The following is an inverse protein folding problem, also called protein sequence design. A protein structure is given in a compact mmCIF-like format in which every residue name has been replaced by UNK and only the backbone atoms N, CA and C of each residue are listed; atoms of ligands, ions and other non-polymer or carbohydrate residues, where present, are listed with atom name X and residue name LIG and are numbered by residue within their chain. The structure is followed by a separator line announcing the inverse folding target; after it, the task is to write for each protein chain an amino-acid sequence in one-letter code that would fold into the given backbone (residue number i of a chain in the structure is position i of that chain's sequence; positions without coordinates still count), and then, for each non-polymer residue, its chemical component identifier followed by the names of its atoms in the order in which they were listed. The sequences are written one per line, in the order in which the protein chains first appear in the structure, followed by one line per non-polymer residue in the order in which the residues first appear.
data_IF_364335008869
#
_entry.id   IF_364335008869
#
_cell.length_a   1.000
_cell.length_b   1.000
_cell.length_c   1.000
_cell.angle_alpha   90.00
_cell.angle_beta   90.00
_cell.angle_gamma   90.00
#
_symmetry.space_group_name_H-M   'P 1'
#
loop_
_entity.id
_entity.type
_entity.pdbx_description
1 polymer ?
#
# COMPACT_ATOMS: atom_id res chain seq x y z
N UNK A 1 4.26 0.20 -5.65
CA UNK A 1 2.90 -0.32 -5.36
C UNK A 1 1.17 0.22 -4.75
N UNK A 2 1.66 0.84 -3.22
CA UNK A 2 0.90 1.75 -2.96
C UNK A 2 0.46 2.85 -3.46
N UNK A 3 1.22 4.32 -3.09
CA UNK A 3 0.91 5.40 -3.59
C UNK A 3 1.92 6.27 -3.79
N UNK A 4 3.39 5.58 -3.37
CA UNK A 4 4.09 6.40 -3.94
C UNK A 4 4.54 6.73 -5.28
N UNK A 5 5.64 7.40 -6.06
CA UNK A 5 5.75 7.26 -7.31
C UNK A 5 6.25 5.91 -7.52
N UNK A 6 5.59 5.77 -8.81
CA UNK A 6 5.93 4.26 -9.53
C UNK A 6 6.72 4.73 -11.06
N UNK A 7 7.77 3.47 -11.32
CA UNK A 7 8.55 3.39 -12.22
C UNK A 7 7.56 4.14 -14.01
N UNK A 8 8.07 4.63 -14.85
CA UNK A 8 6.97 4.87 -15.99
C UNK A 8 6.15 3.46 -16.37
N UNK A 9 7.13 3.17 -16.86
CA UNK A 9 6.32 1.41 -17.31
C UNK A 9 5.54 1.04 -16.90
N UNK A 10 5.25 0.82 -14.94
CA UNK A 10 4.35 0.70 -14.30
C UNK A 10 3.02 0.80 -14.53
N UNK A 11 2.28 0.01 -13.72
CA UNK A 11 0.42 0.65 -13.89
C UNK A 11 0.44 1.46 -12.61
N UNK A 12 -1.42 2.07 -12.76
CA UNK A 12 -1.50 2.78 -11.76
C UNK A 12 -1.24 2.60 -10.31
N UNK A 13 -1.04 2.65 -9.22
CA UNK A 13 -0.26 2.82 -7.77
C UNK A 13 -2.20 2.21 -7.22
N UNK A 14 -2.29 1.37 -6.40
CA UNK A 14 -3.42 0.25 -5.81
C UNK A 14 -4.22 1.40 -5.24
N UNK A 15 -3.74 2.70 -4.90
CA UNK A 15 -4.61 4.17 -4.12
C UNK A 15 -5.12 4.89 -5.28
N UNK A 16 -4.29 4.90 -6.42
CA UNK A 16 -4.84 5.70 -7.70
C UNK A 16 -5.83 4.72 -8.62
N UNK A 17 -5.47 3.60 -8.60
CA UNK A 17 -6.76 2.54 -9.60
C UNK A 17 -7.98 2.34 -8.43
N UNK A 18 -8.12 2.61 -7.15
CA UNK A 18 -8.89 2.46 -5.55
C UNK A 18 -9.53 4.11 -6.18
N UNK A 19 -9.13 5.29 -5.93
CA UNK A 19 -9.91 6.35 -6.50
C UNK A 19 -10.26 6.41 -7.47
N UNK A 20 -9.89 5.81 -8.68
CA UNK A 20 -10.12 5.97 -10.11
C UNK A 20 -11.39 5.50 -9.90
N UNK A 21 -11.80 4.22 -9.32
CA UNK A 21 -13.33 3.06 -9.52
C UNK A 21 -14.14 3.84 -7.99
N UNK A 22 -13.79 5.08 -7.87
CA UNK A 22 -14.78 6.17 -6.71
C UNK A 22 -14.70 5.01 -5.19
N UNK A 23 -13.90 4.30 -4.95
CA UNK A 23 -13.62 3.34 -3.83
C UNK A 23 -12.74 4.11 -2.85
N UNK A 24 -12.92 5.50 -2.80
CA UNK A 24 -12.33 6.31 -1.58
C UNK A 24 -13.40 6.76 -0.76
N UNK A 25 -12.99 7.17 0.62
CA UNK A 25 -13.87 7.67 1.99
C UNK A 25 -13.27 8.39 2.48
N UNK A 26 -13.36 9.85 2.54
CA UNK A 26 -12.05 10.99 2.89
C UNK A 26 -12.60 11.08 4.36
N UNK A 27 -11.66 10.82 4.76
CA UNK A 27 -11.72 11.36 6.53
C UNK A 27 -12.37 12.42 6.96
N UNK A 28 -13.10 12.21 8.35
CA UNK A 28 -14.04 12.58 8.90
C UNK A 28 -13.75 13.32 10.61
N UNK A 29 -13.74 13.28 11.25
CA UNK A 29 -13.97 13.34 12.49
C UNK A 29 -14.11 11.89 13.43
N UNK A 30 -15.30 11.47 12.44
CA UNK A 30 -15.70 9.77 12.96
C UNK A 30 -15.09 8.85 12.58
N UNK A 31 -13.84 8.56 12.91
CA UNK A 31 -13.04 7.56 12.36
C UNK A 31 -13.88 6.17 11.97
N UNK A 32 -14.74 5.92 13.20
CA UNK A 32 -15.40 4.60 13.71
C UNK A 32 -16.50 4.69 12.06
N UNK A 33 -17.18 5.36 12.25
CA UNK A 33 -18.11 5.77 11.19
C UNK A 33 -17.76 5.42 10.03
N UNK A 34 -16.41 6.14 9.66
CA UNK A 34 -15.55 6.11 7.89
C UNK A 34 -14.91 4.92 7.77
N UNK A 35 -14.99 4.27 8.92
CA UNK A 35 -14.25 2.35 8.89
C UNK A 35 -15.34 1.35 8.95
N UNK A 36 -16.24 1.66 9.35
CA UNK A 36 -17.45 0.15 9.86
C UNK A 36 -18.75 0.95 9.42
N UNK A 37 -18.74 2.10 9.31
CA UNK A 37 -20.25 2.93 8.81
C UNK A 37 -20.60 2.54 7.24
N UNK A 38 -21.96 2.15 7.18
CA UNK A 38 -23.07 1.73 6.11
C UNK A 38 -21.84 2.52 4.67
N UNK A 39 -21.28 3.78 4.80
CA UNK A 39 -21.06 3.82 3.63
C UNK A 39 -19.14 3.95 3.39
N UNK A 40 -18.62 3.27 5.10
CA UNK A 40 -17.69 3.12 5.22
C UNK A 40 -16.53 2.76 4.46
N UNK A 41 -15.11 2.32 4.58
CA UNK A 41 -14.19 2.20 3.89
C UNK A 41 -14.38 0.78 3.80
N UNK A 42 -14.99 -0.11 4.61
CA UNK A 42 -14.99 -1.99 4.17
C UNK A 42 -16.29 -2.15 3.82
N UNK A 43 -17.40 -0.74 3.38
CA UNK A 43 -18.68 -1.52 2.85
C UNK A 43 -18.18 -0.88 1.38
N UNK A 44 -17.46 -0.36 1.26
CA UNK A 44 -16.57 0.53 -0.13
C UNK A 44 -16.36 -1.22 -1.14
N UNK A 45 -15.22 -1.86 -0.10
CA UNK A 45 -14.84 -3.56 -0.44
C UNK A 45 -16.08 -4.57 -1.01
N UNK A 46 -16.92 -4.20 0.34
CA UNK A 46 -18.20 -5.16 -0.14
C UNK A 46 -19.47 -5.26 -0.89
N UNK A 47 -19.69 -3.52 -1.15
CA UNK A 47 -20.41 -3.16 -2.50
C UNK A 47 -19.87 -3.67 -3.43
N UNK A 48 -18.96 -3.98 -4.24
CA UNK A 48 -18.15 -4.47 -5.20
C UNK A 48 -17.92 -5.85 -5.30
N UNK A 49 -18.75 -6.57 -4.34
CA UNK A 49 -18.43 -7.93 -4.01
C UNK A 49 -17.19 -8.63 -3.36
N UNK A 50 -16.14 -8.12 -2.78
CA UNK A 50 -14.99 -8.92 -1.97
C UNK A 50 -15.30 -8.79 -0.99
N UNK A 51 -14.08 -9.26 0.35
CA UNK A 51 -13.88 -9.19 1.28
C UNK A 51 -12.95 -8.56 1.93
N UNK A 52 -12.96 -7.69 2.31
CA UNK A 52 -11.72 -7.34 3.34
C UNK A 52 -10.99 -8.00 4.04
N UNK A 53 -9.40 -8.65 3.76
CA UNK A 53 -9.12 -9.40 4.55
C UNK A 53 -8.09 -8.63 5.99
N UNK A 54 -7.55 -7.59 5.28
CA UNK A 54 -6.55 -6.62 6.37
C UNK A 54 -6.57 -5.60 5.68
N UNK A 55 -6.35 -4.24 6.39
CA UNK A 55 -5.78 -3.37 6.55
C UNK A 55 -4.24 -2.58 6.41
N UNK A 56 -3.61 -2.26 5.33
CA UNK A 56 -2.55 -1.52 5.49
C UNK A 56 -2.40 0.16 5.90
N UNK A 57 -1.67 1.01 6.64
CA UNK A 57 -2.03 2.35 7.47
C UNK A 57 -0.54 2.71 7.50
N UNK A 58 -0.49 4.13 6.92
CA UNK A 58 0.74 4.88 7.64
C UNK A 58 0.56 4.41 9.40
N UNK A 59 2.36 4.87 9.55
CA UNK A 59 2.44 4.45 11.21
C UNK A 59 2.28 5.47 11.94
N UNK A 60 1.92 6.62 11.35
CA UNK A 60 1.35 7.99 12.05
C UNK A 60 -0.57 8.29 12.71
N UNK A 61 -1.25 7.32 11.76
CA UNK A 61 -2.50 6.76 12.15
C UNK A 61 -2.98 6.14 13.46
N UNK A 62 -1.96 5.07 13.76
CA UNK A 62 -1.33 4.27 15.32
C UNK A 62 -2.23 5.27 16.29
N UNK A 63 -1.34 6.43 15.96
CA UNK A 63 -2.25 7.39 17.40
C UNK A 63 -3.85 7.91 17.51
N UNK A 64 -4.36 7.73 16.14
CA UNK A 64 -5.50 7.76 15.96
C UNK A 64 -6.47 6.65 16.39
N UNK A 65 -5.93 5.59 15.85
CA UNK A 65 -6.71 4.36 16.28
C UNK A 65 -6.38 3.69 17.67
N UNK A 66 -5.25 4.05 18.41
CA UNK A 66 -5.63 3.98 19.88
C UNK A 66 -6.77 4.70 20.40
N UNK A 67 -6.87 5.86 19.59
CA UNK A 67 -7.93 6.35 20.73
C UNK A 67 -9.45 5.81 20.03
N UNK A 68 -9.53 4.99 19.60
CA UNK A 68 -10.54 4.39 18.77
C UNK A 68 -11.59 3.43 20.17
N UNK A 69 -12.48 3.81 20.02
CA UNK A 69 -13.08 3.11 21.15
C UNK A 69 -15.04 2.94 20.56
N UNK A 70 -15.66 1.37 21.22
CA UNK A 70 -17.26 1.47 20.98
C UNK A 70 -17.73 2.36 21.64
N UNK A 71 -19.47 2.08 21.43
CA UNK A 71 -20.15 2.71 22.70
C UNK A 71 -19.74 2.88 23.61
N UNK A 72 -19.32 1.60 24.83
CA UNK A 72 -19.21 1.23 25.38
C UNK A 72 -17.88 1.99 26.32
N UNK A 73 -16.65 2.24 25.18
CA UNK A 73 -15.48 2.85 25.70
C UNK A 73 -14.32 1.43 25.43
N UNK A 74 -14.99 0.40 24.57
CA UNK A 74 -13.99 -0.73 24.44
C UNK A 74 -12.85 -0.22 23.38
N UNK A 75 -11.79 -0.50 23.67
CA UNK A 75 -10.86 -0.63 22.73
C UNK A 75 -10.98 -1.16 21.13
N UNK A 76 -11.15 -0.83 19.73
CA UNK A 76 -11.23 -1.64 18.98
C UNK A 76 -9.95 -1.88 18.38
N UNK A 77 -9.17 -0.57 18.26
CA UNK A 77 -7.41 -1.17 17.73
C UNK A 77 -6.86 -1.94 19.17
N UNK A 78 -6.41 -3.40 18.70
CA UNK A 78 -5.88 -4.21 19.37
C UNK A 78 -4.62 -4.27 19.51
N UNK A 79 -3.52 -4.35 20.09
CA UNK A 79 -2.21 -4.46 20.11
C UNK A 79 -1.67 -5.98 21.07
N UNK A 80 -1.60 -6.98 20.25
CA UNK A 80 -1.43 -8.32 21.00
C UNK A 80 0.02 -8.02 21.71
N UNK A 81 0.43 -8.60 22.92
CA UNK A 81 1.77 -8.07 22.83
C UNK A 81 2.12 -9.43 23.14
N UNK A 82 1.35 -10.74 23.39
CA UNK A 82 1.86 -12.08 23.91
C UNK A 82 2.05 -13.23 22.69
N UNK A 83 1.89 -12.86 21.32
CA UNK A 83 2.33 -13.31 20.81
C UNK A 83 3.22 -12.50 19.05
N UNK A 84 3.89 -11.64 19.52
CA UNK A 84 4.61 -10.66 18.44
C UNK A 84 3.32 -9.34 18.33
N UNK A 85 4.19 -8.08 17.80
CA UNK A 85 3.30 -6.99 17.64
C UNK A 85 2.08 -7.21 16.29
N UNK A 86 0.93 -7.78 16.60
CA UNK A 86 -0.01 -7.86 15.85
C UNK A 86 -0.66 -7.15 16.62
N UNK A 87 -1.05 -6.17 15.44
CA UNK A 87 -2.15 -5.05 15.19
C UNK A 87 -3.35 -5.44 14.37
N UNK A 88 -4.50 -5.39 15.05
CA UNK A 88 -6.17 -6.30 14.80
C UNK A 88 -7.11 -4.75 14.75
N UNK A 89 -7.96 -4.60 13.69
CA UNK A 89 -8.76 -3.46 13.60
C UNK A 89 -9.67 -3.80 13.31
N UNK A 90 -11.43 -4.24 14.37
CA UNK A 90 -12.61 -5.09 13.92
C UNK A 90 -12.21 -6.50 13.98
N UNK A 91 -11.11 -6.89 14.13
CA UNK A 91 -10.95 -8.49 13.87
C UNK A 91 -9.94 -8.83 12.54
N UNK A 92 -10.07 -7.53 11.72
CA UNK A 92 -8.81 -7.86 10.40
C UNK A 92 -7.36 -6.87 10.93
N UNK A 93 -6.18 -7.89 10.62
CA UNK A 93 -4.97 -7.81 10.45
C UNK A 93 -4.62 -6.83 9.94
N UNK A 94 -3.91 -5.82 10.97
CA UNK A 94 -2.75 -4.29 9.87
C UNK A 94 -1.94 -4.50 10.40
N UNK A 95 -1.41 -3.93 8.66
CA UNK A 95 0.24 -3.46 8.90
C UNK A 95 0.75 -2.41 8.76
N UNK A 96 1.52 -1.78 9.10
CA UNK A 96 2.14 -0.48 8.87
C UNK A 96 3.57 -0.53 8.54
N UNK A 97 3.80 0.01 7.06
CA UNK A 97 5.06 -0.36 6.46
C UNK A 97 5.89 1.03 7.03
N UNK A 98 7.07 0.60 7.75
CA UNK A 98 8.17 1.07 8.20
C UNK A 98 9.45 1.50 7.67
N UNK A 99 9.40 1.48 6.52
CA UNK A 99 10.53 1.68 5.38
C UNK A 99 10.15 2.98 4.32
N UNK A 100 9.54 3.96 4.77
CA UNK A 100 9.48 5.30 4.44
C UNK A 100 8.80 5.53 3.18
N UNK A 101 8.07 4.18 2.48
CA UNK A 101 7.31 3.90 1.38
C UNK A 101 5.50 4.43 1.56
N UNK A 102 5.30 4.46 2.28
CA UNK A 102 3.35 4.87 2.76
C UNK A 102 3.77 6.48 2.49
N UNK A 103 3.05 6.74 1.63
CA UNK A 103 2.74 8.53 1.96
C UNK A 103 1.09 8.54 2.42
N UNK A 104 1.57 9.54 3.24
CA UNK A 104 0.16 10.02 3.65
C UNK A 104 -0.51 10.72 3.50
N UNK A 105 0.15 11.79 3.21
CA UNK A 105 -0.97 12.89 1.81
C UNK A 105 -2.22 12.45 0.92
N UNK A 106 -1.88 11.22 0.39
CA UNK A 106 -2.54 10.37 -0.72
C UNK A 106 -3.21 9.69 0.21
N UNK A 107 -3.05 8.42 1.39
CA UNK A 107 -3.54 7.75 1.56
C UNK A 107 -2.90 7.48 3.32
N UNK A 108 -4.16 7.84 4.28
CA UNK A 108 -4.32 7.21 5.57
C UNK A 108 -3.85 5.72 5.85
N UNK A 109 -5.12 4.82 4.99
CA UNK A 109 -5.40 3.54 5.59
C UNK A 109 -5.73 3.14 3.97
N UNK A 110 -5.13 2.16 3.45
CA UNK A 110 -5.66 0.72 2.20
C UNK A 110 -6.34 -0.37 2.86
N UNK A 111 -7.36 -0.83 2.90
CA UNK A 111 -7.79 -2.26 2.63
C UNK A 111 -8.67 -2.46 1.76
N UNK A 112 -8.64 -4.00 1.91
CA UNK A 112 -9.16 -4.70 0.41
C UNK A 112 -8.87 -6.68 0.05
N UNK A 113 -9.15 -7.00 -0.34
CA UNK A 113 -9.27 -8.28 -0.75
C UNK A 113 -7.63 -8.77 -1.22
N UNK A 114 -6.64 -8.53 -0.36
CA UNK A 114 -5.14 -8.67 -0.76
C UNK A 114 -4.87 -10.10 -1.75
N UNK A 115 -5.58 -11.17 -1.52
CA UNK A 115 -5.72 -12.45 -2.45
C UNK A 115 -5.76 -12.35 -4.30
N UNK A 116 -6.44 -10.66 -4.40
CA UNK A 116 -6.74 -10.63 -5.43
C UNK A 116 -4.87 -9.70 -6.16
N UNK A 117 -4.42 -9.44 -5.09
CA UNK A 117 -3.03 -8.66 -5.43
C UNK A 117 -2.24 -9.31 -5.64
N UNK A 118 -1.02 -9.87 -6.55
CA UNK A 118 -0.65 -10.48 -7.14
C UNK A 118 0.56 -10.56 -7.69
N UNK A 119 2.07 -11.03 -7.42
CA UNK A 119 2.99 -10.68 -7.99
C UNK A 119 4.04 -11.75 -8.22
N UNK A 120 5.04 -10.94 -9.71
CA UNK A 120 5.85 -12.27 -10.14
C UNK A 120 7.24 -11.90 -10.02
N UNK A 121 8.26 -12.55 -10.29
CA UNK A 121 9.94 -12.64 -10.11
C UNK A 121 10.02 -13.02 -11.12
N UNK A 122 10.43 -12.18 -12.34
CA UNK A 122 10.94 -12.44 -13.10
C UNK A 122 12.63 -13.17 -13.39
N UNK A 123 13.19 -12.42 -12.39
CA UNK A 123 14.41 -12.55 -12.31
C UNK A 123 14.82 -12.40 -10.72
N UNK A 124 15.41 -13.32 -10.01
CA UNK A 124 15.37 -12.80 -8.64
C UNK A 124 16.93 -12.17 -8.11
N UNK A 125 17.34 -11.51 -7.24
CA UNK A 125 18.19 -10.82 -6.83
C UNK A 125 19.56 -11.24 -7.35
N UNK A 126 20.30 -10.62 -8.05
CA UNK A 126 21.51 -10.97 -8.76
C UNK A 126 22.63 -9.82 -8.07
N UNK A 127 23.53 -10.05 -7.81
CA UNK A 127 24.99 -9.41 -7.28
C UNK A 127 25.82 -9.31 -8.24
N UNK A 128 26.40 -7.99 -8.87
CA UNK A 128 28.06 -8.25 -9.97
C UNK A 128 28.83 -7.32 -9.16
N UNK A 129 29.95 -7.88 -8.70
CA UNK A 129 30.79 -6.79 -8.49
C UNK A 129 32.00 -6.75 -9.63
N UNK A 130 32.30 -4.79 -9.82
CA UNK A 130 32.67 -4.65 -10.92
C UNK A 130 34.13 -3.57 -10.51
N UNK A 131 35.37 -4.23 -10.76
CA UNK A 131 36.60 -3.51 -10.13
C UNK A 131 37.14 -2.74 -11.02
N UNK A 132 36.11 -1.86 -12.26
CA UNK A 132 36.45 -1.61 -13.13
C UNK A 132 35.29 -0.98 -14.33
N UNK A 133 35.93 0.12 -14.98
CA UNK A 133 34.56 1.11 -15.40
C UNK A 133 34.17 2.91 -14.73
N UNK A 134 33.40 2.78 -15.55
CA UNK A 134 32.80 4.27 -15.27
C UNK A 134 31.48 4.46 -14.66
N UNK A 135 31.01 4.79 -14.14
CA UNK A 135 30.32 5.52 -13.45
C UNK A 135 29.25 6.73 -13.80
N UNK A 136 28.37 7.43 -14.60
CA UNK A 136 28.20 8.34 -15.20
C UNK A 136 26.23 8.48 -14.52
N UNK A 137 26.33 9.47 -14.40
CA UNK A 137 24.65 10.47 -14.58
C UNK A 137 24.00 10.11 -15.41
N UNK A 138 22.28 10.75 -14.91
CA UNK A 138 21.53 11.08 -16.40
C UNK A 138 22.08 11.69 -17.30
N UNK A 139 23.02 12.52 -17.75
CA UNK A 139 23.33 13.34 -18.52
C UNK A 139 24.51 12.74 -18.99
N UNK A 140 24.83 11.80 -18.96
CA UNK A 140 26.00 10.94 -19.48
C UNK A 140 27.16 11.42 -18.82
N UNK A 141 27.30 12.48 -18.14
CA UNK A 141 28.65 13.00 -17.69
C UNK A 141 29.40 11.59 -16.54
N UNK A 142 30.65 11.80 -16.56
CA UNK A 142 31.02 10.43 -15.51
C UNK A 142 31.57 10.86 -14.00
N UNK A 143 30.48 10.41 -13.69
CA UNK A 143 30.64 11.14 -11.76
C UNK A 143 31.90 10.30 -10.96
N UNK A 144 32.24 9.36 -11.37
CA UNK A 144 33.13 8.02 -10.93
C UNK A 144 34.03 7.24 -11.79
N UNK A 145 35.28 7.33 -11.89
CA UNK A 145 36.00 6.60 -12.75
C UNK A 145 36.62 5.15 -11.62
N UNK A 146 35.77 3.47 -11.44
CA UNK A 146 36.42 3.13 -10.49
C UNK A 146 37.83 2.38 -10.23
N UNK A 147 37.97 2.42 -11.63
CA UNK A 147 40.10 2.33 -11.62
C UNK A 147 41.03 3.83 -10.78
N UNK A 148 40.32 4.98 -11.61
CA UNK A 148 41.08 5.52 -11.25
C UNK A 148 41.02 5.93 -9.72
N UNK A 149 39.65 5.84 -9.07
CA UNK A 149 39.49 6.03 -7.83
C UNK A 149 39.73 4.87 -6.58
N UNK A 150 40.43 3.74 -6.96
CA UNK A 150 40.45 2.40 -6.29
C UNK A 150 39.27 2.14 -5.60
N UNK A 151 37.97 1.64 -6.37
CA UNK A 151 36.58 1.93 -6.40
C UNK A 151 36.68 0.46 -6.69
N UNK A 152 35.27 -0.17 -6.04
CA UNK A 152 34.45 -1.11 -6.35
C UNK A 152 33.22 -0.85 -6.48
N UNK A 153 32.47 -1.31 -7.33
CA UNK A 153 30.84 -0.95 -7.62
C UNK A 153 30.47 -2.33 -7.13
N UNK A 154 28.89 -2.31 -6.64
CA UNK A 154 28.38 -3.98 -6.66
C UNK A 154 26.36 -3.36 -7.53
N UNK A 155 26.52 -4.08 -8.28
CA UNK A 155 25.24 -3.98 -8.87
C UNK A 155 24.02 -4.89 -8.64
N UNK A 156 23.40 -4.43 -8.32
CA UNK A 156 22.13 -5.41 -7.22
C UNK A 156 20.92 -4.72 -8.77
N UNK A 157 20.60 -6.39 -9.44
CA UNK A 157 19.11 -6.24 -10.20
C UNK A 157 18.06 -7.26 -9.28
N UNK A 158 17.06 -7.28 -9.81
CA UNK A 158 16.02 -7.58 -9.44
C UNK A 158 14.87 -7.19 -10.31
N UNK A 159 14.13 -8.70 -10.77
CA UNK A 159 12.98 -7.88 -12.07
C UNK A 159 11.53 -8.69 -11.66
N UNK A 160 10.99 -7.97 -11.14
CA UNK A 160 9.44 -8.11 -10.54
C UNK A 160 8.51 -7.73 -11.59
N UNK A 161 7.20 -7.92 -11.46
CA UNK A 161 6.04 -7.48 -11.86
C UNK A 161 4.57 -7.26 -10.89
N UNK A 162 4.04 -7.17 -11.31
CA UNK A 162 2.88 -7.31 -10.26
C UNK A 162 0.87 -6.63 -11.04
N UNK A 163 0.35 -6.92 -10.43
CA UNK A 163 -1.00 -6.98 -11.52
C UNK A 163 -2.24 -7.10 -10.04
N UNK A 164 -3.21 -6.32 -10.39
CA UNK A 164 -4.41 -6.43 -9.19
C UNK A 164 -5.48 -7.27 -10.24
N UNK A 165 -6.21 -8.08 -9.69
CA UNK A 165 -6.80 -9.26 -10.49
C UNK A 165 -8.02 -8.42 -10.34
N UNK A 166 -8.82 -8.33 -11.05
CA UNK A 166 -10.49 -8.14 -11.14
C UNK A 166 -11.21 -8.43 -11.83
N UNK A 167 -11.71 -9.87 -11.00
CA UNK A 167 -12.39 -10.73 -11.39
C UNK A 167 -13.99 -10.60 -12.28
N UNK A 168 -14.91 -10.97 -13.33
CA UNK A 168 -16.09 -10.17 -13.40
C UNK A 168 -16.90 -10.47 -12.13
N UNK A 169 -18.01 -10.23 -11.59
CA UNK A 169 -18.49 -10.72 -10.31
C UNK A 169 -19.98 -10.52 -10.63
N UNK A 170 -20.88 -10.90 -10.38
CA UNK A 170 -22.56 -10.38 -10.40
C UNK A 170 -22.85 -9.55 -9.51
N UNK A 171 -22.34 -9.03 -8.40
CA UNK A 171 -22.72 -8.02 -7.45
C UNK A 171 -22.32 -6.95 -8.26
N UNK A 172 -21.36 -6.46 -8.66
CA UNK A 172 -20.98 -5.44 -9.30
C UNK A 172 -20.30 -5.41 -10.58
N UNK A 173 -20.88 -5.71 -11.94
CA UNK A 173 -20.24 -6.09 -13.29
C UNK A 173 -19.91 -5.39 -14.11
N UNK A 174 -19.79 -4.26 -13.65
CA UNK A 174 -18.83 -3.03 -14.32
C UNK A 174 -17.24 -2.94 -13.66
N UNK A 175 -16.74 -3.29 -15.01
CA UNK A 175 -15.26 -3.40 -14.19
C UNK A 175 -14.63 -1.72 -14.09
N UNK A 176 -15.06 -1.22 -14.09
CA UNK A 176 -14.54 0.33 -14.55
C UNK A 176 -14.83 0.96 -13.24
N UNK A 177 -15.96 0.74 -12.07
CA UNK A 177 -16.20 1.42 -10.64
C UNK A 177 -15.69 -0.15 -9.89
N UNK A 178 -15.81 -1.50 -10.16
CA UNK A 178 -15.42 -2.36 -9.43
C UNK A 178 -13.80 -2.21 -9.32
N UNK A 179 -13.49 -2.53 -7.80
CA UNK A 179 -12.37 -2.62 -7.37
C UNK A 179 -12.23 -3.15 -6.17
N UNK A 180 -10.91 -4.50 -5.74
CA UNK A 180 -10.82 -5.19 -4.74
C UNK A 180 -10.49 -4.21 -3.48
N UNK A 181 -10.13 -2.73 -3.76
CA UNK A 181 -9.43 -2.71 -2.60
C UNK A 181 -10.37 -1.01 -2.39
N UNK A 182 -10.04 -0.60 -1.44
CA UNK A 182 -10.89 0.89 -1.05
C UNK A 182 -9.79 1.86 -0.15
N UNK A 183 -9.60 2.66 -0.22
CA UNK A 183 -9.29 3.62 0.11
C UNK A 183 -9.38 5.29 0.96
N UNK A 184 -8.96 5.26 2.34
CA UNK A 184 -9.17 5.97 3.52
C UNK A 184 -8.46 7.15 3.30
N UNK A 185 -8.49 8.15 2.25
CA UNK A 185 -8.01 9.31 2.45
C UNK A 185 -7.92 10.74 3.17
N UNK A 186 -6.99 11.64 3.57
CA UNK A 186 -7.11 12.42 4.16
C UNK A 186 -8.20 13.12 3.91
N UNK A 187 -8.76 14.52 5.03
CA UNK A 187 -9.48 15.13 4.57
C UNK A 187 -8.93 16.28 3.72
N UNK A 188 -9.46 16.50 2.44
CA UNK A 188 -8.56 18.05 1.97
C UNK A 188 -8.72 19.40 2.26
N UNK A 189 -7.80 20.19 2.11
CA UNK A 189 -7.11 21.45 2.92
C UNK A 189 -8.36 21.91 2.11
#
# INVERSE_FOLDING_TARGET
FFNKNKPTDWRESIVQSAITAQNSVTATDDLYADVFGENGLIAKVEEDGYFADSIVSGITMRSKLRGMTDANGRPLFLENMHQGAQYTLGGMNMEFPRNGMWDSETALMVTGDWKQAVYAIRQDVTFDVFNSGVVSDADGKVVYNLMQNDMKAIRMVIRLGWNILNPINAVNPDGTTRFPFAVYAPAGE
#
